data_IF_945206632156
#
_entry.id   IF_945206632156
#
_cell.length_a   1.000
_cell.length_b   1.000
_cell.length_c   1.000
_cell.angle_alpha   90.00
_cell.angle_beta   90.00
_cell.angle_gamma   90.00
#
_symmetry.space_group_name_H-M   'P 1'
#
loop_
_entity.id
_entity.type
_entity.pdbx_description
1 polymer ?
#
# COMPACT_ATOMS: atom_id res chain seq x y z
N UNK A 1 -10.26 -25.80 -13.17
CA UNK A 1 -9.82 -25.19 -14.25
C UNK A 1 -9.97 -23.44 -14.15
N UNK A 2 -11.39 -23.41 -14.03
CA UNK A 2 -11.29 -21.96 -14.67
C UNK A 2 -11.69 -20.78 -13.79
N UNK A 3 -11.81 -21.35 -12.52
CA UNK A 3 -11.00 -20.17 -11.24
C UNK A 3 -9.53 -19.74 -11.53
N UNK A 4 -9.09 -20.81 -11.63
CA UNK A 4 -7.45 -20.47 -11.93
C UNK A 4 -6.96 -19.84 -12.98
N UNK A 5 -7.78 -19.92 -14.02
CA UNK A 5 -7.55 -19.14 -15.58
C UNK A 5 -8.23 -17.46 -15.18
N UNK A 6 -8.96 -17.64 -14.30
CA UNK A 6 -9.80 -16.18 -13.74
C UNK A 6 -8.92 -15.55 -13.14
N UNK A 7 -8.28 -16.20 -12.41
CA UNK A 7 -7.07 -15.72 -11.26
C UNK A 7 -6.17 -15.05 -11.93
N UNK A 8 -5.63 -16.17 -13.06
CA UNK A 8 -4.56 -15.84 -13.39
C UNK A 8 -4.73 -14.39 -14.57
N UNK A 9 -5.53 -14.06 -15.36
CA UNK A 9 -6.03 -13.20 -16.12
C UNK A 9 -6.13 -12.05 -15.35
N UNK A 10 -6.84 -12.09 -13.57
CA UNK A 10 -6.70 -10.99 -13.13
C UNK A 10 -5.57 -10.37 -12.69
N UNK A 11 -4.46 -11.55 -11.85
CA UNK A 11 -3.23 -10.86 -11.80
C UNK A 11 -2.06 -10.27 -13.27
N UNK A 12 -2.64 -11.29 -14.31
CA UNK A 12 -2.33 -10.51 -15.40
C UNK A 12 -2.83 -9.26 -15.76
N UNK A 13 -4.06 -8.67 -15.52
CA UNK A 13 -4.43 -7.42 -15.83
C UNK A 13 -3.55 -6.46 -14.71
N UNK A 14 -3.52 -6.49 -13.36
CA UNK A 14 -3.18 -5.90 -12.20
C UNK A 14 -1.77 -5.41 -12.81
N UNK A 15 -0.82 -6.29 -12.91
CA UNK A 15 0.78 -6.06 -13.35
C UNK A 15 0.62 -5.62 -14.80
N UNK A 16 -0.31 -5.75 -15.69
CA UNK A 16 -0.44 -4.54 -17.19
C UNK A 16 -1.06 -3.32 -16.32
N UNK A 17 -1.80 -3.07 -15.89
CA UNK A 17 -2.50 -1.93 -15.07
C UNK A 17 -1.41 -0.87 -14.62
N UNK A 18 -0.40 -1.67 -13.21
CA UNK A 18 0.68 -1.05 -13.15
C UNK A 18 1.42 -0.44 -14.44
N UNK A 19 1.49 -1.09 -15.10
CA UNK A 19 2.75 -0.59 -16.13
C UNK A 19 2.52 -0.21 -17.09
N UNK A 20 1.18 0.40 -17.25
CA UNK A 20 0.61 1.35 -18.41
C UNK A 20 -0.11 2.94 -17.54
N UNK A 21 0.04 2.51 -16.17
CA UNK A 21 -0.24 3.92 -15.45
C UNK A 21 1.35 4.42 -15.50
N UNK A 22 2.47 3.86 -15.07
CA UNK A 22 3.80 3.72 -15.08
C UNK A 22 4.36 4.71 -16.17
N UNK A 23 3.81 4.03 -17.30
CA UNK A 23 4.77 4.14 -18.58
C UNK A 23 4.03 5.49 -19.31
N UNK A 24 2.32 5.82 -19.27
CA UNK A 24 1.79 6.92 -19.23
C UNK A 24 2.12 8.02 -18.48
N UNK A 25 2.89 7.64 -17.14
CA UNK A 25 2.89 9.17 -16.47
C UNK A 25 4.03 9.76 -16.74
N UNK A 26 5.09 8.31 -17.37
CA UNK A 26 6.70 9.06 -17.40
C UNK A 26 6.27 9.74 -18.90
N UNK A 27 5.18 9.50 -19.93
CA UNK A 27 5.07 9.93 -21.26
C UNK A 27 4.51 11.57 -21.16
N UNK A 28 3.70 11.70 -19.91
CA UNK A 28 3.14 13.10 -19.73
C UNK A 28 4.07 14.09 -18.71
N UNK A 29 4.81 13.65 -17.97
CA UNK A 29 5.59 14.43 -16.43
C UNK A 29 6.86 14.08 -17.08
N UNK A 30 7.58 13.15 -17.36
CA UNK A 30 8.93 12.62 -17.08
C UNK A 30 9.98 13.62 -17.24
N UNK A 31 9.94 14.44 -18.34
CA UNK A 31 10.49 15.82 -17.98
C UNK A 31 10.62 16.47 -17.08
N UNK A 32 9.06 16.93 -16.23
CA UNK A 32 8.90 17.74 -14.99
C UNK A 32 9.38 16.64 -14.04
N UNK A 33 9.18 15.56 -14.00
CA UNK A 33 9.80 15.08 -12.91
C UNK A 33 11.55 14.86 -12.35
N UNK A 34 12.13 14.90 -13.72
CA UNK A 34 13.53 14.93 -13.69
C UNK A 34 13.93 16.71 -13.36
N UNK A 35 13.22 17.23 -13.56
CA UNK A 35 13.63 18.69 -13.21
C UNK A 35 13.16 19.05 -11.64
N UNK A 36 11.82 18.43 -11.41
CA UNK A 36 11.63 18.38 -9.51
C UNK A 36 12.65 17.37 -9.07
N UNK A 37 13.43 16.54 -9.05
CA UNK A 37 14.32 15.15 -8.49
C UNK A 37 15.53 16.20 -8.83
N UNK A 38 15.83 16.93 -9.96
CA UNK A 38 17.42 17.84 -10.25
C UNK A 38 17.20 18.89 -9.05
N UNK A 39 16.46 19.78 -8.63
CA UNK A 39 15.96 20.81 -8.02
C UNK A 39 15.84 20.72 -6.67
N UNK A 40 15.48 19.07 -6.46
CA UNK A 40 15.12 18.92 -4.92
C UNK A 40 16.19 18.21 -3.93
N UNK A 41 17.76 18.78 -4.46
CA UNK A 41 18.65 18.04 -4.22
C UNK A 41 19.44 19.23 -2.71
N UNK A 42 18.88 20.38 -3.08
CA UNK A 42 19.86 21.36 -2.45
C UNK A 42 19.44 21.30 -0.66
N UNK A 43 18.53 20.72 -0.22
CA UNK A 43 17.89 20.10 1.10
C UNK A 43 17.56 18.88 0.87
N UNK A 44 17.93 18.05 2.55
CA UNK A 44 17.51 16.49 2.45
C UNK A 44 16.59 16.54 2.72
N UNK A 45 15.27 17.26 3.16
CA UNK A 45 13.52 17.51 3.42
C UNK A 45 13.29 17.16 2.03
N UNK A 46 13.34 18.40 1.19
CA UNK A 46 13.08 18.54 0.27
C UNK A 46 13.36 17.32 -0.86
N UNK A 47 14.67 16.89 -0.82
CA UNK A 47 14.75 15.45 -1.18
C UNK A 47 13.78 14.34 -1.24
N UNK A 48 13.87 14.32 0.21
CA UNK A 48 13.03 12.86 0.36
C UNK A 48 11.19 13.34 0.51
N UNK A 49 11.16 14.51 0.23
CA UNK A 49 9.38 14.78 -0.34
C UNK A 49 9.26 14.40 -1.94
N UNK A 50 10.52 14.96 -2.57
CA UNK A 50 10.36 14.98 -4.15
C UNK A 50 10.49 13.35 -4.23
N UNK A 51 11.46 12.42 -3.45
CA UNK A 51 10.34 11.08 -3.76
C UNK A 51 9.55 10.31 -3.55
N UNK A 52 8.85 10.59 -2.34
CA UNK A 52 7.69 10.11 -2.20
C UNK A 52 6.98 10.80 -3.58
N UNK A 53 6.47 12.21 -3.95
CA UNK A 53 5.48 12.74 -4.75
C UNK A 53 6.02 12.11 -6.20
N UNK A 54 7.06 11.67 -6.89
CA UNK A 54 8.04 11.18 -7.74
C UNK A 54 7.33 10.06 -7.65
N UNK A 55 7.52 9.20 -7.10
CA UNK A 55 7.11 8.36 -6.62
C UNK A 55 6.40 7.41 -6.93
N UNK A 56 4.89 8.46 -5.79
CA UNK A 56 3.53 8.56 -5.73
C UNK A 56 2.79 8.87 -7.37
N UNK A 57 3.38 9.47 -7.81
CA UNK A 57 2.62 9.63 -9.36
C UNK A 57 3.40 8.77 -9.98
N UNK A 58 4.15 8.25 -10.40
CA UNK A 58 5.01 6.94 -11.46
C UNK A 58 4.55 5.64 -11.05
N UNK A 59 4.37 5.58 -9.70
CA UNK A 59 4.14 4.62 -8.89
C UNK A 59 4.87 3.48 -9.22
N UNK A 60 6.17 3.80 -9.10
CA UNK A 60 7.36 2.92 -8.69
C UNK A 60 8.60 3.25 -8.53
N UNK A 61 9.00 2.82 -7.29
CA UNK A 61 10.47 3.10 -7.07
C UNK A 61 11.48 2.87 -7.30
N UNK A 62 11.15 1.92 -8.26
CA UNK A 62 12.26 1.56 -9.38
C UNK A 62 12.72 1.87 -10.39
N UNK A 63 11.68 2.77 -10.83
CA UNK A 63 11.71 4.36 -12.23
C UNK A 63 12.59 5.07 -11.52
N UNK A 64 11.64 5.40 -10.24
CA UNK A 64 12.72 7.09 -9.47
C UNK A 64 13.90 6.38 -9.18
N UNK A 65 14.63 5.25 -8.67
CA UNK A 65 15.61 5.22 -8.36
C UNK A 65 16.38 5.19 -9.79
N UNK A 66 16.19 4.52 -10.88
CA UNK A 66 17.11 4.47 -12.52
C UNK A 66 16.71 6.54 -12.68
N UNK A 67 15.91 7.12 -12.61
CA UNK A 67 15.90 8.36 -12.65
C UNK A 67 17.05 9.04 -11.96
N UNK A 68 17.30 9.11 -10.79
CA UNK A 68 18.33 9.54 -9.66
C UNK A 68 19.70 8.83 -9.94
N UNK A 69 19.47 7.34 -10.58
CA UNK A 69 21.00 6.81 -10.53
C UNK A 69 21.62 7.62 -12.11
N UNK A 70 20.24 7.72 -12.98
CA UNK A 70 21.11 8.66 -14.14
C UNK A 70 21.62 10.14 -14.21
N UNK A 71 20.95 10.36 -13.19
CA UNK A 71 21.88 12.07 -12.65
C UNK A 71 22.81 11.95 -11.26
N UNK A 72 23.26 11.19 -11.09
CA UNK A 72 24.17 10.83 -10.16
C UNK A 72 25.22 10.63 -11.07
N UNK A 73 24.38 9.45 -12.39
CA UNK A 73 26.01 9.22 -13.35
C UNK A 73 26.58 10.43 -13.97
N UNK A 74 25.52 11.60 -14.41
CA UNK A 74 26.15 12.63 -15.11
C UNK A 74 26.73 13.74 -14.41
N UNK A 75 27.27 13.28 -12.71
CA UNK A 75 27.44 14.08 -11.74
C UNK A 75 26.43 15.53 -11.50
N UNK A 76 25.39 15.27 -11.90
CA UNK A 76 24.22 16.05 -11.62
C UNK A 76 23.58 16.42 -10.41
N UNK A 77 23.94 15.04 -9.51
CA UNK A 77 23.23 15.15 -8.16
C UNK A 77 24.21 14.56 -7.35
N UNK A 78 24.73 14.51 -5.89
CA UNK A 78 25.28 14.21 -5.48
C UNK A 78 24.52 12.87 -5.08
N UNK A 79 25.42 11.87 -4.36
CA UNK A 79 25.19 10.66 -3.78
C UNK A 79 24.25 10.45 -2.32
N UNK A 80 24.30 11.63 -1.78
CA UNK A 80 23.89 11.69 -0.82
C UNK A 80 22.27 12.00 -0.06
N UNK A 81 22.09 13.48 -0.91
CA UNK A 81 20.98 13.34 -1.88
C UNK A 81 19.81 12.72 -2.59
N UNK A 82 20.86 12.33 -3.54
CA UNK A 82 20.21 10.85 -4.31
C UNK A 82 19.71 9.23 -3.62
N UNK A 83 19.93 9.62 -2.57
CA UNK A 83 19.99 8.31 -1.27
C UNK A 83 18.39 8.50 -0.43
N UNK A 84 18.69 9.77 -0.05
CA UNK A 84 17.10 10.40 0.52
C UNK A 84 15.90 10.60 -0.54
N UNK A 85 16.34 10.92 -1.76
CA UNK A 85 14.97 10.94 -2.97
C UNK A 85 14.77 9.22 -2.90
N UNK A 86 15.68 8.11 -2.87
CA UNK A 86 15.52 6.60 -3.09
C UNK A 86 14.68 6.26 -1.90
N UNK A 87 15.13 6.79 -0.68
CA UNK A 87 14.20 6.78 0.50
C UNK A 87 12.43 7.31 0.57
N UNK A 88 12.70 8.45 -0.03
CA UNK A 88 11.72 8.94 -0.32
C UNK A 88 10.80 8.07 -1.21
N UNK A 89 10.98 7.67 -2.41
CA UNK A 89 10.73 7.27 -3.47
C UNK A 89 9.91 5.20 -2.70
N UNK A 90 10.61 4.72 -1.60
CA UNK A 90 10.30 3.64 -1.13
C UNK A 90 8.84 4.11 0.01
N UNK A 91 8.65 4.92 0.32
CA UNK A 91 7.89 5.55 1.06
C UNK A 91 6.40 6.08 0.39
N UNK A 92 6.92 6.30 -0.92
CA UNK A 92 5.68 7.13 -1.78
C UNK A 92 5.33 5.95 -2.42
N UNK A 93 5.99 4.42 -2.55
CA UNK A 93 5.50 2.87 -3.36
C UNK A 93 4.37 2.41 -1.92
N UNK A 94 4.89 2.69 -0.73
CA UNK A 94 4.02 1.93 0.22
C UNK A 94 2.41 2.68 0.48
N UNK A 95 2.58 4.50 0.08
CA UNK A 95 1.05 5.57 0.31
C UNK A 95 0.45 4.72 -0.55
N UNK A 96 1.45 4.74 -1.71
CA UNK A 96 0.19 4.15 -3.37
C UNK A 96 -0.66 2.86 -3.03
N UNK A 97 0.14 1.82 -2.18
CA UNK A 97 -0.43 0.54 -2.05
C UNK A 97 -1.32 0.95 -0.95
N UNK A 98 -1.34 2.04 -0.06
CA UNK A 98 -2.38 2.35 0.92
C UNK A 98 -3.59 2.83 -0.03
N UNK A 99 -3.13 3.56 -0.86
CA UNK A 99 -4.10 4.62 -1.45
C UNK A 99 -5.12 3.50 -2.30
N UNK A 100 -4.62 2.79 -3.10
CA UNK A 100 -5.04 1.68 -3.83
C UNK A 100 -5.94 0.70 -3.52
N UNK A 101 -5.50 0.50 -2.02
CA UNK A 101 -6.36 -0.41 -1.28
C UNK A 101 -7.91 0.34 -0.57
N UNK A 102 -8.23 1.22 -0.71
CA UNK A 102 -9.53 1.81 -0.41
C UNK A 102 -10.18 1.08 -1.16
N UNK A 103 -11.80 1.15 -0.90
CA UNK A 103 -12.84 0.92 -1.66
C UNK A 103 -13.07 2.04 -2.53
N UNK A 104 -12.26 1.85 -4.00
CA UNK A 104 -12.57 2.61 -5.27
C UNK A 104 -13.30 2.40 -6.40
N UNK A 105 -13.76 0.54 -5.81
CA UNK A 105 -14.58 -0.01 -6.75
C UNK A 105 -15.29 0.83 -7.74
N UNK A 106 -16.37 2.03 -7.63
CA UNK A 106 -16.81 2.76 -8.28
C UNK A 106 -15.84 3.77 -9.37
N UNK A 107 -14.91 4.06 -8.71
CA UNK A 107 -14.07 4.52 -9.41
C UNK A 107 -13.27 4.11 -10.56
N UNK A 108 -13.60 2.79 -10.73
CA UNK A 108 -12.86 1.65 -11.69
C UNK A 108 -13.44 1.94 -12.76
N UNK A 109 -15.23 1.93 -12.93
CA UNK A 109 -15.62 1.79 -14.38
C UNK A 109 -15.34 3.18 -15.40
N UNK A 110 -16.18 3.97 -14.75
CA UNK A 110 -15.22 5.40 -15.17
C UNK A 110 -14.31 5.80 -15.11
N UNK A 111 -12.89 5.78 -14.64
CA UNK A 111 -11.52 5.64 -15.17
C UNK A 111 -11.14 5.22 -16.80
N UNK A 112 -11.93 3.69 -16.75
CA UNK A 112 -11.73 3.35 -17.81
C UNK A 112 -12.35 3.77 -18.88
N UNK A 113 -13.71 4.13 -18.90
CA UNK A 113 -14.83 4.79 -19.77
C UNK A 113 -14.14 5.82 -20.01
N UNK A 114 -14.09 6.75 -19.29
CA UNK A 114 -13.74 8.17 -19.63
C UNK A 114 -11.95 7.98 -20.31
N UNK A 115 -11.04 7.51 -19.73
CA UNK A 115 -9.64 6.83 -19.87
C UNK A 115 -9.57 6.56 -21.09
N UNK A 116 -9.97 5.52 -21.91
CA UNK A 116 -10.53 5.28 -23.24
C UNK A 116 -11.37 6.43 -23.77
N UNK A 117 -12.44 7.11 -23.61
CA UNK A 117 -12.62 7.89 -24.64
C UNK A 117 -11.20 9.33 -24.38
N UNK A 118 -10.40 9.81 -23.63
CA UNK A 118 -9.50 10.55 -24.26
C UNK A 118 -8.59 10.12 -24.67
N UNK A 119 -7.63 8.46 -24.66
CA UNK A 119 -6.85 7.80 -25.07
C UNK A 119 -7.48 7.86 -26.79
N UNK A 120 -8.55 6.83 -27.16
CA UNK A 120 -8.81 6.78 -28.61
C UNK A 120 -9.00 8.51 -29.28
N UNK A 121 -9.14 9.38 -28.91
CA UNK A 121 -9.46 10.56 -29.41
C UNK A 121 -8.28 11.27 -29.80
N UNK A 122 -7.22 11.10 -28.49
CA UNK A 122 -6.38 12.17 -28.88
C UNK A 122 -5.11 11.63 -28.48
N UNK A 123 -4.67 9.90 -28.65
CA UNK A 123 -3.67 9.52 -28.35
C UNK A 123 -2.24 10.22 -28.43
N UNK A 124 -1.52 11.09 -29.27
CA UNK A 124 -0.22 11.29 -28.98
C UNK A 124 -0.33 12.56 -28.44
N UNK A 125 -1.80 13.57 -27.44
CA UNK A 125 -1.75 14.35 -26.70
C UNK A 125 -1.66 14.34 -25.67
N UNK A 126 -0.86 14.99 -24.57
CA UNK A 126 -1.22 15.38 -23.29
C UNK A 126 -1.99 14.50 -22.32
N UNK A 127 -3.97 14.84 -22.44
CA UNK A 127 -4.69 14.32 -22.38
C UNK A 127 -5.07 12.68 -22.74
N UNK A 128 -4.71 12.47 -24.00
CA UNK A 128 -4.82 11.15 -24.11
C UNK A 128 -3.70 10.25 -23.61
N UNK A 129 -2.22 10.74 -23.00
CA UNK A 129 -1.58 10.00 -22.15
C UNK A 129 -2.15 10.16 -20.75
N UNK A 130 -2.90 11.27 -20.31
CA UNK A 130 -3.16 10.93 -19.19
C UNK A 130 -4.43 9.91 -19.40
N UNK A 131 -5.47 9.80 -20.01
CA UNK A 131 -6.45 8.92 -20.04
C UNK A 131 -5.90 7.32 -20.51
N UNK A 132 -5.01 6.99 -20.78
CA UNK A 132 -4.12 6.20 -20.81
C UNK A 132 -3.94 5.98 -19.18
N UNK A 133 -3.51 6.43 -18.19
CA UNK A 133 -2.94 6.38 -16.79
C UNK A 133 -4.56 6.43 -16.19
N UNK A 134 -5.76 6.85 -16.50
CA UNK A 134 -6.91 6.59 -16.15
C UNK A 134 -6.81 5.57 -16.28
N UNK A 135 -7.02 4.38 -17.75
CA UNK A 135 -7.16 3.06 -18.22
C UNK A 135 -6.63 2.55 -17.26
N UNK A 136 -5.26 2.40 -17.48
CA UNK A 136 -4.46 1.69 -16.18
C UNK A 136 -4.93 1.56 -14.68
N UNK A 137 -5.25 2.91 -13.91
CA UNK A 137 -6.07 3.10 -12.56
C UNK A 137 -7.03 2.05 -12.53
N UNK A 138 -7.74 1.74 -13.45
CA UNK A 138 -8.92 1.44 -13.76
C UNK A 138 -9.04 0.46 -13.82
N UNK A 139 -7.85 -0.63 -14.79
CA UNK A 139 -7.39 -2.02 -14.46
C UNK A 139 -7.08 -2.50 -13.44
N UNK A 140 -6.24 -1.66 -12.52
CA UNK A 140 -5.86 -1.86 -11.08
C UNK A 140 -6.85 -2.26 -10.45
N UNK A 141 -7.89 -1.35 -10.32
CA UNK A 141 -8.67 -1.52 -9.59
C UNK A 141 -9.65 -2.65 -9.61
N UNK A 142 -10.55 -2.61 -11.34
CA UNK A 142 -11.27 -3.83 -11.65
C UNK A 142 -10.45 -5.47 -11.28
N UNK A 143 -9.08 -5.32 -11.31
CA UNK A 143 -8.28 -6.50 -11.21
C UNK A 143 -8.30 -6.82 -10.03
N UNK A 144 -8.41 -5.71 -8.88
CA UNK A 144 -8.80 -6.54 -7.65
C UNK A 144 -9.81 -7.09 -6.96
N UNK A 145 -10.82 -7.06 -7.95
CA UNK A 145 -12.27 -6.88 -7.56
C UNK A 145 -12.38 -8.37 -8.49
N UNK A 146 -11.91 -8.51 -9.37
CA UNK A 146 -11.71 -10.05 -10.30
C UNK A 146 -10.80 -10.95 -9.44
N UNK A 147 -10.11 -11.08 -8.73
CA UNK A 147 -8.97 -11.86 -7.70
C UNK A 147 -9.99 -11.89 -6.89
N UNK A 148 -10.75 -10.48 -6.10
CA UNK A 148 -11.51 -11.33 -4.57
C UNK A 148 -12.55 -12.42 -5.70
N UNK A 149 -13.72 -11.79 -6.41
CA UNK A 149 -14.85 -12.27 -7.04
C UNK A 149 -13.82 -14.54 -7.43
N UNK A 150 -12.63 -14.28 -8.17
CA UNK A 150 -12.22 -15.45 -8.68
C UNK A 150 -11.31 -16.34 -7.16
N UNK A 151 -11.20 -16.01 -6.29
CA UNK A 151 -10.61 -16.39 -4.80
C UNK A 151 -11.86 -16.75 -3.59
N UNK A 152 -12.81 -15.95 -3.67
CA UNK A 152 -14.27 -16.30 -3.21
C UNK A 152 -14.52 -17.54 -3.14
N UNK A 153 -15.30 -18.40 -3.94
CA UNK A 153 -15.29 -20.08 -4.09
C UNK A 153 -14.24 -20.73 -3.83
N UNK A 154 -12.77 -20.52 -4.02
CA UNK A 154 -11.98 -21.18 -3.36
C UNK A 154 -11.83 -21.34 -1.83
N UNK A 155 -12.26 -20.21 -0.96
CA UNK A 155 -11.98 -19.76 0.53
C UNK A 155 -13.38 -20.62 1.00
N UNK A 156 -14.68 -20.85 0.05
CA UNK A 156 -15.94 -21.49 0.45
C UNK A 156 -16.14 -22.84 0.56
N UNK A 157 -14.89 -23.77 -0.62
CA UNK A 157 -14.78 -24.89 -0.61
C UNK A 157 -14.22 -25.54 0.98
N UNK A 158 -15.33 -26.44 1.94
CA UNK A 158 -15.16 -26.77 3.19
C UNK A 158 -13.64 -27.81 3.60
N UNK A 159 -12.71 -27.38 2.55
CA UNK A 159 -11.29 -28.18 2.58
C UNK A 159 -10.35 -27.45 2.66
N UNK A 160 -10.11 -25.87 2.04
CA UNK A 160 -9.04 -25.40 1.62
C UNK A 160 -8.67 -24.78 2.49
N UNK A 161 -9.38 -24.14 3.41
CA UNK A 161 -8.88 -23.65 4.51
C UNK A 161 -8.02 -24.54 5.79
N UNK A 162 -8.05 -25.61 5.51
CA UNK A 162 -7.44 -26.37 6.80
C UNK A 162 -6.24 -27.06 5.81
N UNK A 163 -6.27 -27.01 4.49
CA UNK A 163 -4.79 -27.42 3.63
C UNK A 163 -3.95 -25.73 3.79
N UNK A 164 -4.57 -24.72 3.50
CA UNK A 164 -4.08 -23.60 3.64
C UNK A 164 -3.41 -23.25 4.77
N UNK A 165 -4.25 -23.25 5.77
CA UNK A 165 -3.59 -22.52 7.26
C UNK A 165 -2.05 -24.16 7.64
N UNK A 166 -2.01 -25.13 7.00
CA UNK A 166 -1.42 -26.41 7.10
C UNK A 166 -0.10 -25.61 6.32
N UNK A 167 -0.12 -25.31 4.95
CA UNK A 167 0.75 -25.09 4.18
C UNK A 167 1.43 -23.90 4.24
N UNK A 168 0.99 -22.64 5.16
CA UNK A 168 1.60 -21.39 4.83
C UNK A 168 2.47 -21.49 6.31
N UNK A 169 3.55 -21.08 6.60
CA UNK A 169 4.21 -21.20 8.12
C UNK A 169 5.58 -21.26 7.54
N UNK A 170 6.47 -21.19 6.61
CA UNK A 170 7.71 -21.12 6.56
C UNK A 170 8.05 -19.23 6.01
N UNK A 171 8.51 -18.74 6.75
CA UNK A 171 8.48 -17.12 6.70
C UNK A 171 9.49 -17.02 5.17
N UNK A 172 10.45 -18.14 5.24
CA UNK A 172 11.56 -17.51 4.18
C UNK A 172 11.00 -18.03 2.68
N UNK A 173 10.33 -19.29 2.31
CA UNK A 173 9.16 -19.33 1.04
C UNK A 173 8.01 -18.43 0.98
N UNK A 174 7.45 -17.95 2.02
CA UNK A 174 6.34 -16.78 1.67
C UNK A 174 7.37 -15.42 1.14
N UNK A 175 8.33 -15.30 2.02
CA UNK A 175 9.73 -13.89 1.57
C UNK A 175 9.52 -14.39 -0.09
N UNK A 176 10.69 -15.53 -0.45
CA UNK A 176 10.91 -15.67 -1.81
C UNK A 176 9.65 -15.87 -2.82
N UNK A 177 8.47 -16.41 -2.24
CA UNK A 177 8.15 -16.47 -3.20
C UNK A 177 6.88 -14.47 -3.55
N UNK A 178 7.29 -13.86 -2.87
CA UNK A 178 7.15 -12.28 -2.67
C UNK A 178 7.93 -11.74 -3.76
N UNK A 179 9.27 -12.24 -3.54
CA UNK A 179 10.46 -11.84 -4.22
C UNK A 179 10.15 -11.67 -5.38
N UNK A 180 9.81 -13.53 -6.08
CA UNK A 180 10.08 -13.98 -7.66
C UNK A 180 8.97 -12.91 -8.01
N UNK A 181 7.57 -12.78 -7.75
CA UNK A 181 6.66 -12.43 -8.00
C UNK A 181 6.80 -11.06 -8.26
N UNK A 182 7.22 -10.56 -7.45
CA UNK A 182 7.87 -8.67 -7.99
C UNK A 182 9.00 -8.54 -8.55
N UNK A 183 10.00 -9.72 -9.41
CA UNK A 183 10.68 -9.42 -10.00
C UNK A 183 10.12 -10.04 -11.36
N UNK A 184 9.42 -10.56 -11.37
CA UNK A 184 8.87 -11.21 -12.51
C UNK A 184 7.81 -10.14 -13.29
N UNK A 185 6.89 -9.65 -12.03
CA UNK A 185 6.03 -8.47 -12.57
C UNK A 185 6.84 -7.28 -12.96
N UNK A 186 8.22 -7.19 -12.81
CA UNK A 186 8.95 -5.75 -12.88
C UNK A 186 8.02 -4.47 -11.64
N UNK A 187 7.57 -4.72 -10.60
CA UNK A 187 6.21 -4.56 -9.69
C UNK A 187 6.33 -4.91 -8.41
N UNK A 188 6.69 -4.63 -7.19
CA UNK A 188 6.44 -4.13 -5.97
C UNK A 188 5.22 -4.37 -5.59
N UNK A 189 4.51 -3.21 -6.15
CA UNK A 189 3.27 -2.26 -5.80
C UNK A 189 2.43 -3.90 -6.47
N UNK A 190 2.45 -4.09 -7.53
CA UNK A 190 1.30 -5.24 -8.16
C UNK A 190 1.51 -6.40 -6.96
N UNK A 191 2.34 -6.63 -6.58
CA UNK A 191 2.63 -7.82 -5.31
C UNK A 191 1.83 -7.64 -4.09
N UNK A 192 2.23 -6.52 -3.79
CA UNK A 192 1.79 -5.62 -2.39
C UNK A 192 -0.11 -5.61 -2.52
N UNK A 193 -0.52 -5.21 -3.71
CA UNK A 193 -1.72 -4.96 -3.71
C UNK A 193 -2.21 -6.13 -3.82
N UNK A 194 -1.85 -7.22 -5.04
CA UNK A 194 -2.42 -8.48 -4.93
C UNK A 194 -2.66 -9.23 -3.36
N UNK A 195 -0.83 -9.07 -2.85
CA UNK A 195 -1.24 -9.74 -1.20
C UNK A 195 -2.28 -9.12 -0.19
N UNK A 196 -2.50 -7.93 -0.30
CA UNK A 196 -3.49 -7.23 0.31
C UNK A 196 -5.02 -7.41 -0.13
N UNK A 197 -5.16 -7.70 -1.14
CA UNK A 197 -6.47 -7.99 -1.48
C UNK A 197 -6.52 -10.02 -0.98
N UNK A 198 -5.79 -10.60 -1.07
CA UNK A 198 -5.97 -12.12 -0.66
C UNK A 198 -6.13 -12.09 0.87
N UNK A 199 -5.20 -10.91 1.81
CA UNK A 199 -5.57 -11.09 2.95
C UNK A 199 -6.63 -10.78 3.30
N UNK A 200 -7.41 -9.64 2.68
CA UNK A 200 -8.87 -8.63 2.73
C UNK A 200 -9.52 -9.75 2.44
N UNK A 201 -9.71 -10.55 1.72
CA UNK A 201 -10.75 -11.92 1.56
C UNK A 201 -10.51 -13.31 2.15
N UNK A 202 -9.77 -12.86 3.51
CA UNK A 202 -9.55 -13.97 4.15
C UNK A 202 -8.75 -15.37 3.65
N UNK A 203 -7.88 -15.00 2.49
CA UNK A 203 -7.56 -16.45 1.61
C UNK A 203 -5.80 -16.58 2.73
N UNK A 204 -5.27 -15.80 2.93
CA UNK A 204 -3.65 -15.92 3.39
C UNK A 204 -3.68 -15.29 4.72
N UNK A 205 -3.08 -15.08 5.70
CA UNK A 205 -3.01 -14.73 6.86
C UNK A 205 -2.15 -13.22 6.84
N UNK A 206 -2.40 -12.58 8.06
CA UNK A 206 -1.28 -11.45 8.37
C UNK A 206 -0.13 -11.40 8.50
N UNK A 207 0.19 -12.74 8.64
CA UNK A 207 1.59 -12.94 8.59
C UNK A 207 1.97 -13.48 7.93
N UNK A 208 1.56 -14.47 6.77
CA UNK A 208 1.91 -14.38 5.34
C UNK A 208 1.86 -13.46 4.52
N UNK A 209 1.06 -12.58 4.58
CA UNK A 209 1.00 -11.36 3.65
C UNK A 209 1.92 -10.26 4.01
N UNK A 210 2.29 -10.34 5.20
CA UNK A 210 3.92 -9.39 5.91
C UNK A 210 5.10 -10.45 5.08
N UNK A 211 5.37 -11.65 4.98
CA UNK A 211 6.10 -12.34 4.37
C UNK A 211 6.06 -11.80 2.94
N UNK A 212 5.11 -12.01 2.26
CA UNK A 212 5.28 -11.79 0.94
C UNK A 212 5.27 -10.19 0.16
N UNK A 213 5.28 -9.53 1.65
CA UNK A 213 5.45 -7.99 0.96
C UNK A 213 6.84 -7.87 1.31
N UNK A 214 7.31 -8.17 2.33
CA UNK A 214 8.90 -8.34 2.55
C UNK A 214 9.51 -8.99 1.40
N UNK A 215 9.26 -9.94 1.02
CA UNK A 215 9.89 -10.65 0.05
C UNK A 215 9.97 -9.60 -1.64
N UNK A 216 8.72 -9.53 -1.45
CA UNK A 216 8.56 -8.25 -3.04
C UNK A 216 9.02 -6.75 -2.51
N UNK A 217 8.94 -6.15 -1.74
CA UNK A 217 10.34 -4.95 -1.61
C UNK A 217 11.33 -5.45 -1.89
N UNK A 218 12.17 -6.66 -1.29
CA UNK A 218 13.37 -6.85 -1.39
C UNK A 218 14.09 -7.18 -3.05
N UNK A 219 12.47 -8.23 -4.00
CA UNK A 219 12.74 -8.29 -5.31
C UNK A 219 12.85 -7.24 -5.84
N UNK A 220 12.09 -5.85 -5.39
CA UNK A 220 12.03 -4.82 -6.19
C UNK A 220 13.54 -4.05 -5.96
N UNK A 221 14.29 -4.20 -4.88
CA UNK A 221 15.92 -3.57 -4.74
C UNK A 221 16.14 -4.38 -5.67
N UNK A 222 16.18 -5.89 -5.93
CA UNK A 222 17.50 -6.64 -6.55
C UNK A 222 17.20 -6.30 -8.13
N UNK A 223 15.91 -6.12 -8.36
CA UNK A 223 15.84 -5.61 -9.53
C UNK A 223 16.63 -4.02 -9.88
N UNK A 224 16.10 -3.19 -8.85
CA UNK A 224 17.05 -1.88 -9.17
C UNK A 224 18.89 -1.97 -9.34
N UNK A 225 18.81 -3.07 -8.41
CA UNK A 225 20.08 -3.24 -8.86
C UNK A 225 20.66 -4.14 -9.81
N UNK A 226 20.00 -4.42 -10.40
CA UNK A 226 20.34 -5.48 -12.10
C UNK A 226 20.01 -4.37 -13.19
N UNK A 227 19.02 -3.84 -13.11
CA UNK A 227 18.96 -2.34 -14.18
C UNK A 227 20.45 -1.17 -14.08
N UNK A 228 20.79 -1.18 -12.80
CA UNK A 228 22.01 -0.68 -12.78
C UNK A 228 23.74 -1.35 -12.66
N UNK A 229 23.71 -2.75 -12.85
CA UNK A 229 25.18 -3.01 -12.80
C UNK A 229 25.88 -2.49 -13.34
N UNK A 230 24.98 -2.14 -15.02
CA UNK A 230 26.22 -1.76 -16.01
C UNK A 230 26.73 0.10 -15.46
N UNK A 231 26.07 0.27 -14.54
CA UNK A 231 26.15 2.18 -14.69
C UNK A 231 27.53 2.32 -13.51
N UNK A 232 28.21 3.49 -13.46
CA UNK A 232 29.17 4.02 -12.93
C UNK A 232 28.94 3.65 -11.45
N UNK A 233 30.24 3.74 -10.55
CA UNK A 233 29.94 3.32 -9.04
C UNK A 233 29.35 4.30 -8.98
N UNK A 234 28.66 5.44 -8.74
CA UNK A 234 28.02 6.24 -7.93
C UNK A 234 26.81 5.74 -7.92
N UNK A 235 26.21 5.64 -9.40
CA UNK A 235 24.87 5.02 -9.58
C UNK A 235 24.79 3.66 -9.07
N UNK A 236 25.60 2.76 -8.93
CA UNK A 236 25.68 1.69 -8.66
C UNK A 236 25.42 1.80 -6.55
N UNK A 237 26.18 2.28 -6.56
CA UNK A 237 26.11 2.97 -4.95
C UNK A 237 24.64 3.24 -4.54
N UNK A 238 23.50 4.26 -4.91
CA UNK A 238 21.91 4.78 -5.44
C UNK A 238 21.81 2.91 -5.32
N UNK A 239 21.83 2.81 -6.27
CA UNK A 239 20.68 1.24 -6.75
C UNK A 239 21.32 0.66 -5.35
N UNK A 240 22.54 0.08 -4.76
CA UNK A 240 22.96 -0.49 -3.53
C UNK A 240 22.27 -0.30 -2.08
N UNK A 241 21.96 1.28 -2.20
CA UNK A 241 21.16 1.83 -0.97
C UNK A 241 20.03 1.41 -0.75
N UNK A 242 19.26 1.99 -2.53
CA UNK A 242 17.72 1.04 -1.87
C UNK A 242 17.93 -0.36 -1.57
N UNK A 243 18.52 -1.38 -2.13
CA UNK A 243 18.35 -2.86 -2.15
C UNK A 243 18.97 -2.69 -0.35
N UNK A 244 20.24 -1.98 0.10
CA UNK A 244 20.35 -2.36 1.37
C UNK A 244 18.99 -1.29 2.33
N UNK A 245 18.74 -0.68 2.18
CA UNK A 245 17.32 -0.01 2.49
C UNK A 245 16.29 -0.75 3.01
N UNK A 246 16.02 -1.09 1.89
CA UNK A 246 14.85 -2.59 1.70
C UNK A 246 15.10 -4.20 2.64
N UNK A 247 16.57 -4.29 2.60
CA UNK A 247 17.17 -5.55 3.40
C UNK A 247 16.72 -5.36 5.06
N UNK A 248 17.43 -3.69 5.27
CA UNK A 248 17.36 -3.33 6.52
C UNK A 248 16.09 -3.60 7.09
N UNK A 249 15.32 -2.59 6.74
CA UNK A 249 13.53 -2.64 6.38
C UNK A 249 13.12 -4.29 6.94
N UNK A 250 13.24 -4.92 6.03
CA UNK A 250 12.66 -6.30 6.15
C UNK A 250 13.80 -7.33 7.59
N UNK A 251 14.69 -6.81 7.42
CA UNK A 251 15.57 -7.64 9.03
C UNK A 251 14.56 -6.90 9.78
N UNK A 252 14.32 -6.12 10.35
CA UNK A 252 13.94 -5.09 10.99
C UNK A 252 12.40 -5.55 11.41
N UNK A 253 11.71 -5.89 10.26
CA UNK A 253 10.03 -6.33 10.66
C UNK A 253 10.06 -7.93 10.78
N UNK A 254 10.98 -8.99 10.12
CA UNK A 254 10.82 -10.09 9.90
C UNK A 254 10.79 -10.66 11.55
N UNK A 255 11.50 -10.43 12.68
CA UNK A 255 10.96 -11.05 13.93
C UNK A 255 9.78 -10.15 14.33
N UNK A 256 8.98 -9.56 13.99
CA UNK A 256 7.83 -9.02 14.41
C UNK A 256 6.95 -9.74 13.75
N UNK A 257 6.85 -10.80 12.94
CA UNK A 257 5.70 -11.10 11.85
C UNK A 257 5.12 -12.81 12.84
N UNK A 258 5.84 -13.51 13.64
CA UNK A 258 5.32 -13.89 14.45
C UNK A 258 4.21 -13.47 15.69
N UNK A 259 4.25 -12.45 16.43
CA UNK A 259 3.61 -11.86 17.14
C UNK A 259 2.58 -11.37 16.65
N UNK A 260 2.56 -10.93 15.26
CA UNK A 260 1.42 -10.25 14.36
C UNK A 260 0.24 -11.33 14.13
N UNK A 261 0.25 -12.69 14.76
CA UNK A 261 -0.27 -13.67 14.35
C UNK A 261 -1.57 -14.04 15.63
N UNK A 262 -0.52 -13.86 16.64
CA UNK A 262 -1.65 -14.05 17.76
C UNK A 262 -2.34 -12.90 17.96
N UNK A 263 -3.72 -12.82 17.54
CA UNK A 263 -4.56 -11.88 18.42
C UNK A 263 -5.44 -12.75 19.60
N UNK A 264 -4.52 -11.91 20.30
CA UNK A 264 -5.07 -12.62 21.94
C UNK A 264 -6.66 -12.60 21.45
N UNK A 265 -7.58 -13.62 21.89
CA UNK A 265 -8.97 -13.06 21.39
C UNK A 265 -9.88 -12.28 22.14
N UNK A 266 -10.17 -11.06 21.31
CA UNK A 266 -11.17 -10.29 21.04
C UNK A 266 -10.86 -9.10 20.09
N UNK A 267 -11.36 -9.69 18.73
CA UNK A 267 -11.97 -8.17 18.22
C UNK A 267 -12.60 -7.67 18.33
N UNK A 268 -13.95 -7.99 18.98
CA UNK A 268 -14.94 -7.79 18.70
C UNK A 268 -15.09 -6.21 20.00
N UNK A 269 -14.61 -6.60 21.37
CA UNK A 269 -14.41 -5.73 22.21
C UNK A 269 -14.18 -4.27 22.00
N UNK A 270 -12.83 -3.91 21.33
CA UNK A 270 -12.28 -2.79 21.26
C UNK A 270 -13.17 -1.58 20.76
N UNK A 271 -13.36 -2.08 19.68
CA UNK A 271 -14.48 -1.16 18.92
C UNK A 271 -15.44 -1.48 19.28
N UNK A 272 -16.36 -1.63 19.90
CA UNK A 272 -17.97 -1.41 20.75
C UNK A 272 -17.65 -0.69 21.83
N UNK A 273 -16.41 -0.73 22.48
CA UNK A 273 -16.17 -0.07 23.82
C UNK A 273 -16.12 1.40 23.50
N UNK A 274 -15.62 1.94 22.08
CA UNK A 274 -15.16 3.00 21.92
C UNK A 274 -16.52 3.50 21.08
N UNK A 275 -16.91 3.08 20.35
CA UNK A 275 -18.77 3.23 20.21
C UNK A 275 -19.64 3.25 20.88
N UNK A 276 -19.65 2.85 22.37
CA UNK A 276 -20.44 2.63 23.20
C UNK A 276 -20.24 4.08 24.15
N UNK A 277 -18.92 4.78 24.20
CA UNK A 277 -18.29 5.99 25.10
C UNK A 277 -19.27 7.23 24.80
N UNK A 278 -19.01 7.13 23.42
CA UNK A 278 -19.55 8.58 22.41
C UNK A 278 -21.02 9.15 22.88
N UNK A 279 -22.06 8.09 23.26
CA UNK A 279 -23.77 8.22 23.28
C UNK A 279 -24.15 7.96 25.00
N UNK A 280 -22.83 7.72 25.94
CA UNK A 280 -23.23 7.85 26.87
C UNK A 280 -22.32 8.94 27.82
N UNK A 281 -21.75 9.90 26.90
CA UNK A 281 -21.07 11.16 27.13
C UNK A 281 -22.00 12.12 26.95
N UNK A 282 -22.98 12.15 25.68
CA UNK A 282 -24.38 13.10 25.54
C UNK A 282 -25.75 13.27 26.08
N UNK A 283 -25.61 11.79 26.76
CA UNK A 283 -26.71 11.86 28.00
C UNK A 283 -27.02 12.39 29.06
N UNK A 284 -27.84 13.65 29.25
CA UNK A 284 -28.00 14.80 30.15
C UNK A 284 -28.27 13.55 31.55
N UNK A 285 -27.29 13.66 32.34
CA UNK A 285 -26.97 13.33 33.57
C UNK A 285 -25.70 12.72 33.92
N UNK A 286 -24.99 13.03 33.14
CA UNK A 286 -23.38 12.10 33.91
C UNK A 286 -22.38 13.45 33.40
N UNK A 287 -23.11 14.51 35.22
CA UNK A 287 -21.59 14.43 35.68
C UNK A 287 -21.45 13.94 37.35
N UNK A 288 -20.43 13.57 37.61
CA UNK A 288 -19.93 12.95 38.76
C UNK A 288 -19.62 14.41 40.00
N UNK A 289 -20.75 15.13 40.70
CA UNK A 289 -20.76 15.56 41.13
C UNK A 289 -21.15 15.23 42.96
N UNK A 290 -20.19 14.92 44.18
CA UNK A 290 -20.58 15.36 45.17
C UNK A 290 -20.66 13.44 46.28
N UNK A 291 -19.23 13.38 46.75
CA UNK A 291 -18.67 11.97 47.53
C UNK A 291 -18.99 13.22 49.11
N UNK A 292 -19.03 12.62 49.82
CA UNK A 292 -19.58 12.34 50.96
C UNK A 292 -19.38 13.39 52.06
N UNK A 293 -20.44 14.06 52.61
CA UNK A 293 -20.81 15.00 53.98
C UNK A 293 -22.27 15.58 54.49
N UNK A 294 -22.43 14.33 55.65
CA UNK A 294 -23.09 14.77 56.19
C UNK A 294 -24.16 15.53 56.40
N UNK A 295 -24.86 14.82 57.84
CA UNK A 295 -25.50 15.59 58.23
C UNK A 295 -27.75 14.60 57.81
N UNK A 296 -28.11 13.75 58.40
CA UNK A 296 -29.08 14.01 59.93
C UNK A 296 -29.76 15.13 59.96
N UNK A 297 -31.54 14.35 60.12
CA UNK A 297 -32.42 15.39 60.99
C UNK A 297 -33.91 15.66 59.95
N UNK A 298 -34.28 14.48 60.83
CA UNK A 298 -36.03 14.84 60.36
C UNK A 298 -36.21 15.79 61.34
N UNK A 299 -37.84 16.12 61.43
CA UNK A 299 -39.32 16.23 60.49
C UNK A 299 -39.92 17.18 60.14
N UNK A 300 -40.98 17.15 60.11
CA UNK A 300 -42.47 17.47 59.70
C UNK A 300 -42.12 18.21 58.43
N UNK A 301 -43.49 17.32 57.92
CA UNK A 301 -44.94 18.27 56.92
C UNK A 301 -46.12 17.38 56.75
N UNK A 302 -46.61 17.38 57.67
CA UNK A 302 -48.12 17.00 57.00
C UNK A 302 -49.24 18.09 58.00
N UNK A 303 -49.77 18.76 57.58
CA UNK A 303 -51.12 19.31 57.64
C UNK A 303 -51.45 20.73 57.16
N UNK A 304 -52.46 20.96 56.04
CA UNK A 304 -53.59 21.57 56.82
C UNK A 304 -54.93 20.73 56.11
N UNK A 305 -55.79 20.71 57.21
CA UNK A 305 -57.20 20.68 57.24
C UNK A 305 -58.32 21.34 55.79
N UNK A 306 -59.32 20.11 55.30
CA UNK A 306 -60.15 20.52 55.22
C UNK A 306 -61.29 19.30 56.23
N UNK A 307 -62.31 19.70 56.68
CA UNK A 307 -63.37 20.34 56.49
C UNK A 307 -64.10 19.04 56.38
#
# INVERSE_FOLDING_TARGET
MLTLLHLLSAVALLVWGTHIVRTGVMRVFGARLRTVLSGSVEKKPLAFCAGIGVTALVQSSNATTMLVTSFVAQDLVALAPALVIVLGADVGTALMARVLTFDLSWLSPLLIFIGVIFFLSRKQSRAGQLGRVGIGLGLILLALELIVQAVTPITQANGVQVIFASLTGDIMLDALIGAVFAIVSYSSLAAVLLTATLTAAGVISFPVALCLVIGANLGSGLLAMLNNSAANAAARRVALGSLLFKLVGSLIILPFVPSAGEPDGQPAAAESRAGDLFPRLLQPGALPGDGPFRRADGPFLRAPHSG
#
